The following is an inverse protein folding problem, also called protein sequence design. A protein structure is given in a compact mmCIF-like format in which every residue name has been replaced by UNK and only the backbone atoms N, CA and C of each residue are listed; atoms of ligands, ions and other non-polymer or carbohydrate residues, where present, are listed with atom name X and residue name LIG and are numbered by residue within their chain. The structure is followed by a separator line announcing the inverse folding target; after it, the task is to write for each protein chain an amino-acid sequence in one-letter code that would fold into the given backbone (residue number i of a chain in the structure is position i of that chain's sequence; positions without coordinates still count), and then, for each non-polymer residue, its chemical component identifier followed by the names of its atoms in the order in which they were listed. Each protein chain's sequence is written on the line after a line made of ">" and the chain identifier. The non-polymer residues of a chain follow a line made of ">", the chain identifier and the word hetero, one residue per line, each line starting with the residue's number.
data_IF_255289099009
#
_entry.id   IF_255289099009
#
_cell.length_a   1.000
_cell.length_b   1.000
_cell.length_c   1.000
_cell.angle_alpha   90.00
_cell.angle_beta   90.00
_cell.angle_gamma   90.00
#
_symmetry.space_group_name_H-M   'P 1'
#
loop_
_entity.id
_entity.type
_entity.pdbx_description
1 polymer ?
#
# COMPACT_ATOMS: atom_id res chain seq x y z
N UNK A 1 35.44 -1.32 -51.15
CA UNK A 1 36.10 -0.39 -50.58
C UNK A 1 36.08 -0.47 -48.93
N UNK A 2 38.08 -0.68 -48.64
CA UNK A 2 38.23 -0.68 -46.74
C UNK A 2 38.47 1.20 -46.89
N UNK A 3 38.49 1.10 -45.67
CA UNK A 3 39.11 1.85 -45.05
C UNK A 3 38.99 2.04 -43.53
N UNK A 4 39.90 1.28 -42.75
CA UNK A 4 39.86 1.31 -40.76
C UNK A 4 40.53 2.94 -40.76
N UNK A 5 40.07 3.35 -39.53
CA UNK A 5 41.79 3.98 -38.76
C UNK A 5 41.27 4.14 -37.13
N UNK A 6 42.05 3.33 -36.46
CA UNK A 6 42.46 3.27 -35.30
C UNK A 6 42.91 4.31 -34.85
N UNK A 7 43.45 4.31 -33.42
CA UNK A 7 44.73 4.58 -32.54
C UNK A 7 44.59 6.06 -31.52
N UNK A 8 44.27 5.56 -29.88
CA UNK A 8 45.54 5.35 -29.35
C UNK A 8 45.74 6.51 -28.48
N UNK A 9 45.62 6.84 -27.48
CA UNK A 9 47.34 6.52 -26.39
C UNK A 9 46.87 7.23 -25.26
N UNK A 10 46.60 7.04 -24.25
CA UNK A 10 47.56 6.59 -22.98
C UNK A 10 48.01 7.90 -22.59
N UNK A 11 48.02 7.84 -20.77
CA UNK A 11 48.76 8.05 -19.98
C UNK A 11 48.96 9.47 -19.38
N UNK A 12 48.74 9.81 -18.18
CA UNK A 12 49.69 9.00 -16.92
C UNK A 12 49.40 9.66 -15.62
N UNK A 13 49.53 9.38 -14.61
CA UNK A 13 49.31 9.92 -12.84
C UNK A 13 50.34 10.23 -12.83
N UNK A 14 51.55 10.96 -12.21
CA UNK A 14 51.81 10.55 -10.81
C UNK A 14 51.05 11.65 -9.27
N UNK A 15 51.13 11.20 -8.19
CA UNK A 15 51.40 11.40 -7.11
C UNK A 15 52.49 12.63 -6.64
N UNK A 16 52.17 13.32 -5.49
CA UNK A 16 53.06 13.68 -4.27
C UNK A 16 52.15 14.31 -3.11
N UNK A 17 52.52 13.72 -1.54
CA UNK A 17 52.24 14.64 -0.83
C UNK A 17 53.65 14.75 -0.54
N UNK A 18 54.02 15.72 0.51
CA UNK A 18 53.83 15.72 2.41
C UNK A 18 53.65 17.12 2.52
N UNK A 19 53.18 17.41 3.91
CA UNK A 19 53.79 17.07 4.83
C UNK A 19 52.99 17.76 6.42
N UNK A 20 53.41 17.01 7.37
CA UNK A 20 52.65 17.40 8.90
C UNK A 20 53.60 18.17 9.85
N UNK A 21 53.84 18.69 10.71
CA UNK A 21 54.04 18.73 12.09
C UNK A 21 52.98 18.97 12.95
N UNK A 22 52.72 18.62 14.08
CA UNK A 22 53.13 17.84 15.51
C UNK A 22 53.13 18.79 16.11
N UNK A 23 52.20 19.21 16.70
CA UNK A 23 52.17 18.94 18.60
C UNK A 23 52.12 20.98 18.35
N UNK A 24 51.28 20.93 19.82
CA UNK A 24 51.67 20.57 21.64
C UNK A 24 50.06 21.22 22.77
N UNK A 25 50.02 20.74 23.51
CA UNK A 25 48.95 20.49 24.39
C UNK A 25 48.87 21.81 24.85
N UNK A 26 47.76 21.94 25.58
CA UNK A 26 47.44 21.80 26.96
C UNK A 26 46.31 22.07 27.34
N UNK A 27 45.96 20.58 28.33
CA UNK A 27 44.45 20.49 29.33
C UNK A 27 43.64 22.24 29.80
N UNK A 28 41.94 22.27 29.51
CA UNK A 28 41.33 22.06 30.83
C UNK A 28 40.16 21.38 30.79
N UNK A 29 39.61 21.05 31.77
CA UNK A 29 38.93 19.89 32.68
C UNK A 29 37.51 21.27 32.48
N UNK A 30 36.56 20.77 31.70
CA UNK A 30 34.70 21.32 32.08
C UNK A 30 33.92 19.78 31.86
N UNK A 31 33.66 19.28 32.75
CA UNK A 31 32.79 18.12 32.65
C UNK A 31 31.60 19.19 31.85
N UNK A 32 31.15 18.45 30.71
CA UNK A 32 29.99 18.72 30.01
C UNK A 32 29.09 17.53 29.84
N UNK A 33 28.29 17.20 30.84
CA UNK A 33 27.32 15.91 30.03
C UNK A 33 26.75 16.32 29.15
N UNK A 34 27.28 14.83 28.27
CA UNK A 34 25.91 14.50 27.09
C UNK A 34 24.89 14.81 27.69
N UNK A 35 23.51 15.18 27.57
CA UNK A 35 22.63 15.00 27.96
C UNK A 35 22.31 14.05 26.25
N UNK A 36 21.71 12.51 26.70
CA UNK A 36 21.55 11.79 25.67
C UNK A 36 20.22 11.97 25.56
N UNK A 37 19.89 12.89 24.79
CA UNK A 37 18.86 12.43 24.06
C UNK A 37 18.51 11.08 23.82
N UNK A 38 17.31 10.39 24.75
CA UNK A 38 16.61 9.31 24.44
C UNK A 38 15.39 9.51 23.35
N UNK A 39 15.96 9.13 22.22
CA UNK A 39 14.84 9.42 21.50
C UNK A 39 13.85 8.05 21.33
N UNK A 40 12.51 9.30 22.38
CA UNK A 40 11.67 8.34 22.31
C UNK A 40 11.21 7.70 21.30
N UNK A 41 11.19 6.62 20.73
CA UNK A 41 10.90 5.78 19.40
C UNK A 41 9.36 5.93 19.64
N UNK A 42 8.78 6.76 18.93
CA UNK A 42 7.14 6.79 19.21
C UNK A 42 6.85 6.45 17.72
N UNK A 43 6.30 5.02 18.63
CA UNK A 43 5.86 3.84 17.81
C UNK A 43 4.33 4.17 17.82
N UNK A 44 3.79 4.65 16.02
CA UNK A 44 2.85 5.21 16.28
C UNK A 44 1.96 3.42 16.05
N UNK A 45 1.05 4.02 16.51
CA UNK A 45 -0.22 2.95 16.86
C UNK A 45 -0.85 2.11 15.44
N UNK A 46 -0.78 1.05 15.31
CA UNK A 46 -1.50 0.66 14.56
C UNK A 46 -2.94 0.65 14.51
N UNK A 47 -3.76 1.61 13.78
CA UNK A 47 -4.67 1.87 13.86
C UNK A 47 -6.13 1.20 13.56
N UNK A 48 -5.64 -0.15 13.00
CA UNK A 48 -6.82 -1.41 12.77
C UNK A 48 -6.48 -2.11 13.86
N UNK A 49 -7.92 -2.37 14.19
CA UNK A 49 -8.57 -3.45 15.45
C UNK A 49 -9.01 -4.67 14.41
N UNK A 50 -8.53 -6.08 14.37
CA UNK A 50 -8.82 -7.27 14.09
C UNK A 50 -10.08 -7.44 15.24
N UNK A 51 -11.16 -8.47 14.74
CA UNK A 51 -12.46 -8.87 14.84
C UNK A 51 -12.64 -10.45 14.58
N UNK A 52 -13.18 -11.48 15.53
CA UNK A 52 -13.34 -12.88 15.63
C UNK A 52 -14.50 -13.39 14.30
N UNK A 53 -15.47 -12.08 14.32
CA UNK A 53 -16.58 -12.55 13.75
C UNK A 53 -16.87 -10.80 13.02
N UNK A 54 -17.85 -11.11 11.67
CA UNK A 54 -18.50 -10.24 10.62
C UNK A 54 -19.29 -9.22 11.51
N UNK A 55 -19.96 -9.82 12.54
CA UNK A 55 -20.88 -9.58 13.60
C UNK A 55 -20.25 -8.17 14.54
N UNK A 56 -19.09 -8.48 15.18
CA UNK A 56 -18.25 -7.55 16.04
C UNK A 56 -17.66 -6.35 15.34
N UNK A 57 -17.23 -6.46 13.76
CA UNK A 57 -16.81 -5.81 13.04
C UNK A 57 -17.75 -4.89 12.54
N UNK A 58 -19.09 -5.30 12.16
CA UNK A 58 -20.00 -4.44 11.79
C UNK A 58 -20.61 -3.69 13.10
N UNK A 59 -20.47 -4.01 14.46
CA UNK A 59 -21.40 -3.46 15.22
C UNK A 59 -19.96 -2.23 15.82
N UNK A 60 -18.79 -2.08 15.26
CA UNK A 60 -17.39 -1.25 15.27
C UNK A 60 -17.34 -0.41 14.69
N UNK A 61 -18.18 -0.81 13.44
CA UNK A 61 -17.59 0.04 12.04
C UNK A 61 -18.86 0.80 12.22
N UNK A 62 -20.07 0.31 12.83
CA UNK A 62 -21.41 0.94 12.94
C UNK A 62 -22.61 1.08 11.41
N UNK A 63 -21.89 0.11 10.68
CA UNK A 63 -21.92 -0.34 9.15
C UNK A 63 -21.83 -1.11 8.52
N UNK A 64 -22.73 -1.78 8.06
CA UNK A 64 -22.73 -3.35 7.16
C UNK A 64 -21.41 -3.64 6.03
N UNK A 65 -21.07 -4.17 5.84
CA UNK A 65 -20.30 -4.86 4.82
C UNK A 65 -20.88 -5.91 4.15
N UNK A 66 -21.81 -5.90 2.85
CA UNK A 66 -21.86 -7.30 2.33
C UNK A 66 -20.62 -7.84 1.11
N UNK A 67 -20.40 -8.93 1.34
CA UNK A 67 -19.43 -9.54 -0.05
C UNK A 67 -19.84 -11.18 -0.22
N UNK A 68 -19.20 -11.23 -1.17
CA UNK A 68 -19.61 -12.87 -1.83
C UNK A 68 -19.15 -13.91 -0.50
N UNK A 69 -19.26 -14.93 -0.99
CA UNK A 69 -18.76 -15.87 0.05
C UNK A 69 -17.66 -16.47 -0.11
N UNK A 70 -17.27 -16.38 -1.68
CA UNK A 70 -15.69 -17.03 -1.69
C UNK A 70 -15.36 -15.72 -3.39
N UNK A 71 -13.88 -14.94 -3.32
CA UNK A 71 -13.68 -14.69 -4.10
C UNK A 71 -12.32 -15.68 -4.09
N UNK A 72 -11.93 -15.83 -5.42
CA UNK A 72 -10.95 -16.21 -6.35
C UNK A 72 -10.52 -17.97 -5.65
N UNK A 73 -11.93 -18.57 -5.45
CA UNK A 73 -12.06 -19.80 -4.46
C UNK A 73 -11.91 -19.74 -2.78
N UNK A 74 -11.36 -18.33 -2.15
CA UNK A 74 -11.12 -18.50 -1.23
C UNK A 74 -12.49 -18.29 -0.70
N UNK A 75 -12.60 -19.06 0.43
CA UNK A 75 -14.00 -18.66 1.47
C UNK A 75 -13.23 -18.18 3.27
N UNK A 76 -11.72 -18.40 3.15
CA UNK A 76 -11.62 -17.91 4.79
C UNK A 76 -11.33 -15.99 4.65
N UNK A 77 -12.02 -15.41 5.62
CA UNK A 77 -12.24 -14.07 5.78
C UNK A 77 -11.84 -13.42 7.01
N UNK A 78 -11.29 -12.55 7.31
CA UNK A 78 -11.05 -11.85 8.45
C UNK A 78 -11.48 -10.61 8.25
N UNK A 79 -11.83 -10.21 9.81
CA UNK A 79 -12.80 -8.53 9.42
C UNK A 79 -11.55 -7.72 10.78
N UNK A 80 -11.35 -6.68 10.06
CA UNK A 80 -10.95 -5.50 10.68
C UNK A 80 -11.48 -4.20 10.52
N UNK A 81 -11.33 -3.15 11.51
CA UNK A 81 -11.76 -1.83 11.60
C UNK A 81 -10.71 -1.17 11.45
N UNK A 82 -10.45 -0.25 11.04
CA UNK A 82 -9.53 1.32 11.07
C UNK A 82 -10.21 2.04 11.62
N UNK A 83 -9.91 2.49 13.02
CA UNK A 83 -10.59 3.80 13.55
C UNK A 83 -9.71 5.03 13.69
N UNK A 84 -9.23 5.77 13.53
CA UNK A 84 -8.34 7.10 13.27
C UNK A 84 -8.88 8.53 13.36
N UNK A 85 -9.25 9.39 14.15
CA UNK A 85 -9.31 10.84 14.01
C UNK A 85 -10.73 10.91 13.16
N UNK A 86 -11.45 10.30 14.01
CA UNK A 86 -13.10 10.37 13.53
C UNK A 86 -13.04 9.38 12.21
N UNK A 87 -12.26 8.88 11.46
CA UNK A 87 -12.57 8.34 10.05
C UNK A 87 -12.67 6.67 10.87
N UNK A 88 -13.32 6.07 10.06
CA UNK A 88 -13.82 4.83 10.26
C UNK A 88 -13.54 3.73 8.99
N UNK A 89 -13.09 2.64 8.99
CA UNK A 89 -13.20 2.02 7.84
C UNK A 89 -13.16 0.26 7.94
N UNK A 90 -13.94 -0.49 7.46
CA UNK A 90 -13.92 -1.60 7.38
C UNK A 90 -13.48 -2.47 6.33
N UNK A 91 -12.81 -3.40 6.78
CA UNK A 91 -12.58 -4.04 5.56
C UNK A 91 -12.37 -5.60 5.83
N UNK A 92 -12.49 -6.26 4.65
CA UNK A 92 -12.70 -7.71 5.07
C UNK A 92 -11.51 -8.53 3.93
N UNK A 93 -10.90 -9.36 4.40
CA UNK A 93 -9.28 -9.72 3.97
C UNK A 93 -10.19 -11.16 3.23
N UNK A 94 -9.83 -12.24 2.32
CA UNK A 94 -9.94 -13.67 1.50
C UNK A 94 -8.66 -13.75 1.89
N UNK A 95 -8.32 -14.89 2.76
CA UNK A 95 -6.77 -15.30 2.28
C UNK A 95 -7.50 -17.07 1.90
N UNK A 96 -6.20 -17.87 1.71
CA UNK A 96 -5.88 -19.00 2.01
C UNK A 96 -4.30 -19.56 2.71
N UNK A 97 -4.42 -20.01 3.83
CA UNK A 97 -4.08 -19.93 4.91
C UNK A 97 -3.18 -18.57 5.07
N UNK A 98 -1.88 -18.14 4.95
CA UNK A 98 -1.53 -17.04 5.31
C UNK A 98 -1.35 -16.33 3.68
N UNK A 99 -1.57 -16.45 2.74
CA UNK A 99 -1.59 -15.44 1.42
C UNK A 99 -3.02 -15.24 1.31
N UNK A 100 -2.65 -13.54 0.99
CA UNK A 100 -3.68 -12.99 0.99
C UNK A 100 -4.40 -13.18 -0.30
N UNK A 101 -5.54 -13.12 -0.90
CA UNK A 101 -6.46 -13.20 -2.32
C UNK A 101 -7.06 -11.87 -2.68
N UNK A 102 -7.94 -11.68 -1.64
CA UNK A 102 -8.55 -10.63 -1.84
C UNK A 102 -8.80 -9.40 -0.77
N UNK A 103 -9.32 -8.13 -1.37
CA UNK A 103 -9.15 -7.17 0.25
C UNK A 103 -10.79 -6.37 -0.52
N UNK A 104 -11.42 -5.92 0.31
CA UNK A 104 -12.39 -5.44 -0.21
C UNK A 104 -12.23 -4.63 1.53
N UNK A 105 -12.98 -3.33 1.00
CA UNK A 105 -12.94 -2.12 1.61
C UNK A 105 -14.03 -1.21 1.48
N UNK A 106 -14.62 -0.88 2.93
CA UNK A 106 -15.28 0.04 2.63
C UNK A 106 -15.80 1.31 3.96
N UNK A 107 -15.82 2.59 3.30
CA UNK A 107 -15.87 3.51 4.46
C UNK A 107 -17.00 5.20 4.09
N UNK A 108 -17.53 5.75 5.17
CA UNK A 108 -17.94 6.72 4.58
C UNK A 108 -17.18 7.68 3.73
N UNK A 109 -18.52 8.45 2.94
CA UNK A 109 -17.75 9.45 2.04
C UNK A 109 -17.30 8.84 0.46
N UNK A 110 -16.80 9.58 0.11
CA UNK A 110 -16.39 9.69 -1.54
C UNK A 110 -14.60 9.88 -2.20
N UNK A 111 -13.84 9.25 -1.02
CA UNK A 111 -12.62 9.16 -1.20
C UNK A 111 -12.22 8.06 -1.89
N UNK A 112 -11.26 8.04 -2.28
CA UNK A 112 -10.08 6.23 -2.39
C UNK A 112 -9.78 5.78 -1.13
N UNK A 113 -10.57 5.01 -0.86
CA UNK A 113 -10.34 3.76 0.49
C UNK A 113 -9.05 2.55 0.01
N UNK A 114 -8.74 2.59 -1.32
CA UNK A 114 -7.91 1.15 -1.76
C UNK A 114 -6.72 1.24 -0.83
N UNK A 115 -6.28 2.51 -0.52
CA UNK A 115 -4.86 2.37 -0.10
C UNK A 115 -3.89 1.95 -0.94
N UNK A 116 -4.39 1.84 -2.24
CA UNK A 116 -2.95 1.38 -3.12
C UNK A 116 -2.40 2.89 -3.86
N UNK A 117 -1.50 2.36 -4.22
CA UNK A 117 0.00 3.52 -4.69
C UNK A 117 0.13 3.21 -5.70
N UNK A 118 -0.04 2.24 -6.54
CA UNK A 118 0.92 1.38 -7.70
C UNK A 118 0.18 2.55 -8.67
N UNK A 119 1.23 2.56 -9.69
CA UNK A 119 0.74 2.87 -11.30
C UNK A 119 0.05 1.69 -12.14
N UNK A 120 -1.08 1.79 -12.60
CA UNK A 120 -1.21 1.11 -13.60
C UNK A 120 -1.60 0.94 -14.97
N UNK A 121 -0.98 0.30 -15.96
CA UNK A 121 -0.96 0.84 -17.45
C UNK A 121 -2.29 1.20 -18.00
N UNK A 122 -3.45 0.62 -17.09
CA UNK A 122 -5.01 0.64 -17.66
C UNK A 122 -5.57 0.91 -16.62
N UNK A 123 -6.36 2.08 -16.72
CA UNK A 123 -7.64 2.69 -16.03
C UNK A 123 -8.59 2.54 -17.30
N UNK A 124 -9.90 1.96 -16.52
CA UNK A 124 -11.16 2.35 -17.23
C UNK A 124 -12.60 2.70 -16.68
N UNK A 125 -13.41 3.41 -16.38
CA UNK A 125 -14.63 3.71 -16.17
C UNK A 125 -16.09 2.47 -16.79
N UNK A 126 -15.99 1.64 -16.06
CA UNK A 126 -17.35 1.03 -16.49
C UNK A 126 -18.87 0.27 -15.79
N UNK A 127 -19.64 0.32 -15.81
CA UNK A 127 -20.85 0.47 -15.35
C UNK A 127 -20.92 -0.88 -14.92
N UNK A 128 -21.24 -1.37 -13.38
CA UNK A 128 -21.03 -2.69 -12.86
C UNK A 128 -22.35 -2.62 -11.41
N UNK A 129 -23.52 -2.92 -12.79
CA UNK A 129 -24.84 -3.14 -11.64
C UNK A 129 -25.52 -2.33 -11.29
N UNK A 130 -25.36 -1.15 -11.86
CA UNK A 130 -25.96 0.05 -11.91
C UNK A 130 -24.68 1.67 -10.99
N UNK A 131 -23.48 0.89 -10.85
CA UNK A 131 -22.87 1.68 -10.71
C UNK A 131 -21.36 1.80 -11.67
N UNK A 132 -21.05 3.12 -11.29
CA UNK A 132 -19.74 3.57 -12.18
C UNK A 132 -18.62 3.72 -11.04
N UNK A 133 -17.39 2.20 -11.72
CA UNK A 133 -16.54 1.30 -11.09
C UNK A 133 -15.02 1.70 -11.95
N UNK A 134 -14.49 2.39 -11.45
CA UNK A 134 -12.78 2.67 -11.94
C UNK A 134 -11.94 1.61 -11.80
N UNK A 135 -11.99 1.19 -12.94
CA UNK A 135 -11.16 -0.26 -12.54
C UNK A 135 -9.42 0.02 -12.97
N UNK A 136 -8.30 -0.46 -12.23
CA UNK A 136 -7.36 -0.52 -12.51
C UNK A 136 -6.65 -1.61 -12.88
N UNK A 137 -5.59 -2.00 -13.79
CA UNK A 137 -4.82 -3.41 -14.21
C UNK A 137 -4.11 -2.92 -15.41
N UNK A 138 -3.91 -4.06 -16.26
CA UNK A 138 -3.03 -3.96 -16.96
C UNK A 138 -3.36 -5.51 -18.14
N UNK A 139 -2.64 -5.14 -19.72
CA UNK A 139 -3.34 -6.40 -20.66
C UNK A 139 -5.01 -6.93 -20.56
N UNK A 140 -5.73 -5.89 -20.22
CA UNK A 140 -7.32 -6.49 -20.07
C UNK A 140 -7.58 -7.14 -18.48
N UNK A 141 -7.07 -7.33 -17.69
CA UNK A 141 -7.23 -7.70 -16.45
C UNK A 141 -7.22 -6.87 -15.41
N UNK A 142 -7.97 -7.34 -14.01
CA UNK A 142 -7.76 -5.82 -13.46
C UNK A 142 -7.70 -5.87 -12.11
N UNK A 143 -6.92 -5.51 -11.59
CA UNK A 143 -6.48 -5.80 -9.99
C UNK A 143 -7.17 -5.12 -8.88
N UNK A 144 -7.58 -3.72 -9.78
CA UNK A 144 -8.24 -2.90 -8.35
C UNK A 144 -9.42 -2.07 -8.70
N UNK A 145 -10.34 -2.53 -7.92
CA UNK A 145 -11.59 -1.49 -8.47
C UNK A 145 -12.16 -0.75 -7.12
N UNK A 146 -12.36 0.28 -8.02
CA UNK A 146 -12.70 1.75 -6.79
C UNK A 146 -14.37 2.04 -7.40
N UNK A 147 -15.46 2.39 -6.56
CA UNK A 147 -16.82 3.14 -6.61
C UNK A 147 -17.13 3.34 -5.33
N UNK A 148 -18.22 4.47 -5.91
CA UNK A 148 -18.88 5.15 -4.41
C UNK A 148 -20.59 4.16 -4.72
N UNK A 149 -21.12 4.23 -3.85
CA UNK A 149 -22.82 3.43 -3.59
C UNK A 149 -23.37 4.45 -2.69
N UNK A 150 -24.23 5.31 -2.42
CA UNK A 150 -24.93 6.08 -1.49
C UNK A 150 -23.55 7.33 -1.02
N UNK A 151 -23.66 6.82 0.19
CA UNK A 151 -22.83 7.93 0.99
C UNK A 151 -21.73 6.89 1.73
N UNK A 152 -21.45 5.73 0.79
CA UNK A 152 -19.83 4.85 0.85
C UNK A 152 -19.15 5.38 -0.42
N UNK A 153 -17.69 5.05 -0.37
CA UNK A 153 -16.93 4.17 -0.81
C UNK A 153 -16.52 2.79 -0.39
N UNK A 154 -15.82 2.14 -1.94
CA UNK A 154 -15.66 1.49 -1.79
C UNK A 154 -14.24 0.80 -2.91
N UNK A 155 -13.58 -0.29 -2.27
CA UNK A 155 -12.37 -0.99 -2.87
C UNK A 155 -12.60 -1.93 -3.08
N UNK A 156 -12.06 -2.89 -4.15
CA UNK A 156 -11.47 -4.83 -4.03
C UNK A 156 -10.19 -4.22 -4.87
N UNK A 157 -9.54 -4.80 -4.35
CA UNK A 157 -8.09 -5.43 -4.87
C UNK A 157 -8.19 -6.93 -4.74
N UNK A 158 -7.35 -7.81 -5.65
CA UNK A 158 -6.89 -8.98 -5.81
C UNK A 158 -5.60 -9.32 -6.18
N UNK A 159 -5.18 -10.64 -5.59
CA UNK A 159 -3.89 -10.68 -5.30
C UNK A 159 -3.63 -11.12 -6.70
N UNK A 160 -4.00 -12.46 -7.91
CA UNK A 160 -4.47 -11.92 -9.17
C UNK A 160 -5.41 -11.74 -9.87
N UNK A 161 -4.68 -10.60 -10.48
CA UNK A 161 -5.60 -9.93 -11.65
C UNK A 161 -6.37 -10.70 -12.33
N UNK A 162 -8.25 -10.70 -12.52
CA UNK A 162 -9.12 -11.12 -13.24
C UNK A 162 -9.53 -10.08 -14.40
N UNK A 163 -10.25 -11.41 -15.34
CA UNK A 163 -11.39 -10.62 -16.22
C UNK A 163 -11.69 -9.27 -15.65
N UNK A 164 -12.30 -8.06 -16.77
CA UNK A 164 -13.07 -7.11 -16.51
C UNK A 164 -14.63 -7.65 -16.12
N UNK A 165 -15.26 -8.44 -16.61
CA UNK A 165 -16.47 -9.35 -16.74
C UNK A 165 -16.74 -9.44 -14.84
N UNK A 166 -15.11 -10.47 -15.14
CA UNK A 166 -15.57 -10.68 -13.53
C UNK A 166 -15.52 -10.52 -12.28
N UNK A 167 -14.77 -9.20 -12.59
CA UNK A 167 -14.33 -8.12 -11.50
C UNK A 167 -15.99 -6.89 -11.21
N UNK A 168 -16.61 -6.72 -12.40
CA UNK A 168 -18.08 -6.30 -12.56
C UNK A 168 -18.90 -7.29 -12.03
N UNK A 169 -19.03 -8.66 -11.74
CA UNK A 169 -19.86 -9.71 -10.89
C UNK A 169 -19.11 -9.77 -9.45
N UNK A 170 -18.14 -9.65 -9.30
CA UNK A 170 -17.79 -9.67 -8.05
C UNK A 170 -18.37 -7.96 -7.47
N UNK A 171 -17.89 -6.95 -7.71
CA UNK A 171 -18.14 -5.76 -7.52
C UNK A 171 -19.84 -5.46 -7.28
N UNK A 172 -21.29 -6.31 -8.38
CA UNK A 172 -22.12 -6.30 -8.18
C UNK A 172 -22.62 -6.95 -6.56
N UNK A 173 -22.20 -7.75 -6.11
CA UNK A 173 -22.66 -8.31 -5.10
C UNK A 173 -21.55 -7.70 -3.38
N UNK A 174 -21.07 -7.20 -3.74
CA UNK A 174 -20.59 -5.79 -3.14
C UNK A 174 -21.87 -4.95 -2.37
N UNK A 175 -21.58 -4.61 -0.95
CA UNK A 175 -22.89 -3.70 -0.59
C UNK A 175 -22.24 -2.93 1.20
#
# INVERSE_FOLDING_TARGET
>A
MLLSFAACSQNAKPAAKPDQPAQTETADSKNAQAETAETENVQIPNPWTDYDSKDDAVQAAGFDLTVPDKISGCSEKSYRVLSADGDVMFEIIYASGEDETARIRKAPGADDVSGDYNEYAETETVDAGGVSVTMKGENGLVKLAIWTNGDYSYALSVENAIGQSDMAALVSNIQ
#
